data_IF_376672576562
#
_entry.id   IF_376672576562
#
_cell.length_a   1.000
_cell.length_b   1.000
_cell.length_c   1.000
_cell.angle_alpha   90.00
_cell.angle_beta   90.00
_cell.angle_gamma   90.00
#
_symmetry.space_group_name_H-M   'P 1'
#
loop_
_entity.id
_entity.type
_entity.pdbx_description
1 polymer ?
#
# COMPACT_ATOMS: atom_id res chain seq x y z
N UNK A 1 5.70 78.60 -20.20
CA UNK A 1 4.61 77.79 -19.07
C UNK A 1 5.41 77.08 -18.30
N UNK A 2 4.85 77.40 -17.37
CA UNK A 2 5.21 76.28 -15.93
C UNK A 2 5.93 75.40 -16.02
N UNK A 3 7.06 75.78 -15.25
CA UNK A 3 8.27 74.16 -14.55
C UNK A 3 7.60 72.93 -14.27
N UNK A 4 7.87 72.23 -13.94
CA UNK A 4 7.36 70.93 -12.79
C UNK A 4 8.78 69.98 -12.51
N UNK A 5 8.48 69.44 -11.24
CA UNK A 5 9.88 68.66 -10.58
C UNK A 5 9.43 67.97 -10.01
N UNK A 6 10.24 67.45 -9.41
CA UNK A 6 9.95 65.58 -8.14
C UNK A 6 10.09 64.46 -9.41
N UNK A 7 10.56 63.47 -8.57
CA UNK A 7 11.41 62.65 -7.59
C UNK A 7 11.62 61.63 -8.21
N UNK A 8 13.12 60.85 -7.45
CA UNK A 8 13.29 59.85 -8.08
C UNK A 8 12.47 59.06 -6.70
N UNK A 9 12.44 57.50 -7.18
CA UNK A 9 12.30 56.57 -6.39
C UNK A 9 12.70 55.27 -6.52
N UNK A 10 13.60 54.98 -5.73
CA UNK A 10 14.19 53.60 -5.73
C UNK A 10 13.54 52.25 -5.50
N UNK A 11 13.31 51.62 -6.39
CA UNK A 11 12.84 49.57 -6.18
C UNK A 11 14.19 49.08 -5.55
N UNK A 12 14.64 49.18 -4.53
CA UNK A 12 15.17 47.65 -3.99
C UNK A 12 14.88 46.96 -4.94
N UNK A 13 15.63 46.17 -4.99
CA UNK A 13 15.72 44.54 -5.60
C UNK A 13 14.88 43.76 -4.15
N UNK A 14 13.80 43.37 -3.82
CA UNK A 14 13.13 42.69 -2.59
C UNK A 14 13.07 41.43 -3.47
N UNK A 15 14.17 40.37 -3.53
CA UNK A 15 14.10 39.12 -3.10
C UNK A 15 13.03 38.27 -2.04
N UNK A 16 11.76 38.54 -2.51
CA UNK A 16 10.98 37.49 -1.66
C UNK A 16 11.56 36.26 -2.17
N UNK A 17 12.71 35.83 -0.92
CA UNK A 17 12.28 34.57 -0.73
C UNK A 17 11.47 34.12 -0.30
N UNK A 18 10.26 33.92 -0.99
CA UNK A 18 9.07 32.95 -0.76
C UNK A 18 9.89 31.68 0.07
N UNK A 19 9.89 31.88 1.71
CA UNK A 19 9.57 30.14 2.65
C UNK A 19 8.49 29.69 2.59
N UNK A 20 8.63 28.52 1.31
CA UNK A 20 7.70 27.57 1.11
C UNK A 20 6.87 27.13 2.25
N UNK A 21 5.47 26.87 2.38
CA UNK A 21 4.97 26.79 3.81
C UNK A 21 5.85 25.33 4.07
N UNK A 22 6.42 25.00 5.08
CA UNK A 22 6.83 23.77 5.91
C UNK A 22 5.38 22.96 5.90
N UNK A 23 5.70 21.60 5.39
CA UNK A 23 4.66 20.67 5.56
C UNK A 23 4.83 19.95 6.75
N UNK A 24 4.30 20.45 7.81
CA UNK A 24 3.69 19.76 8.69
C UNK A 24 3.03 18.18 8.81
N UNK A 25 3.85 17.12 9.10
CA UNK A 25 3.25 15.93 9.43
C UNK A 25 2.41 15.69 10.39
N UNK A 26 1.65 15.30 10.62
CA UNK A 26 0.70 15.17 11.57
C UNK A 26 0.44 13.37 11.82
N UNK A 27 1.09 13.14 13.06
CA UNK A 27 0.85 12.03 13.03
C UNK A 27 0.32 11.29 14.34
N UNK A 28 -1.04 10.55 14.16
CA UNK A 28 -1.68 9.99 15.21
C UNK A 28 -2.23 8.60 15.31
N UNK A 29 -2.46 7.87 16.45
CA UNK A 29 -3.26 6.59 16.66
C UNK A 29 -4.29 6.36 16.89
N UNK A 30 -5.24 6.22 16.14
CA UNK A 30 -6.94 5.78 16.80
C UNK A 30 -7.22 4.59 17.73
N UNK A 31 -8.29 4.93 18.06
CA UNK A 31 -8.72 4.12 19.17
C UNK A 31 -8.86 2.25 18.61
N UNK A 32 -8.47 2.14 17.71
CA UNK A 32 -8.05 0.73 17.04
C UNK A 32 -6.75 0.46 16.75
N UNK A 33 -6.11 1.71 17.34
CA UNK A 33 -4.41 1.31 17.27
C UNK A 33 -3.91 1.51 16.03
N UNK A 34 -4.84 1.84 15.03
CA UNK A 34 -4.13 2.11 13.35
C UNK A 34 -3.51 3.61 13.58
N UNK A 35 -2.20 3.20 13.31
CA UNK A 35 -1.69 4.94 12.70
C UNK A 35 -2.08 5.29 11.80
N UNK A 36 -2.31 6.74 11.73
CA UNK A 36 -2.56 7.19 10.43
C UNK A 36 -1.29 9.02 10.54
N UNK A 37 -1.36 9.40 9.10
CA UNK A 37 -0.47 10.45 8.79
C UNK A 37 -1.11 11.38 7.54
N UNK A 38 -1.08 12.55 7.68
CA UNK A 38 -1.08 13.88 7.02
C UNK A 38 -0.27 14.36 7.18
N UNK A 39 -0.21 15.36 5.84
CA UNK A 39 0.35 17.11 5.60
C UNK A 39 -0.70 17.89 6.02
N UNK A 40 -2.08 17.58 6.18
CA UNK A 40 -3.31 18.65 6.03
C UNK A 40 -3.88 18.39 7.76
N UNK A 41 -3.26 19.21 8.30
CA UNK A 41 -3.66 19.43 10.07
C UNK A 41 -5.50 19.51 10.23
N UNK A 42 -6.60 19.91 9.48
CA UNK A 42 -7.42 20.08 9.03
C UNK A 42 -8.16 18.50 9.29
N UNK A 43 -7.57 17.57 8.56
CA UNK A 43 -7.71 15.86 8.78
C UNK A 43 -7.68 15.08 9.76
N UNK A 44 -7.23 16.03 11.26
CA UNK A 44 -6.56 15.27 12.22
C UNK A 44 -7.52 15.51 13.21
N UNK A 45 -8.32 14.26 14.03
CA UNK A 45 -9.37 14.29 14.58
C UNK A 45 -9.20 14.69 15.87
N UNK A 46 -10.21 15.78 16.29
CA UNK A 46 -10.14 16.40 17.64
C UNK A 46 -10.00 15.55 18.62
N UNK A 47 -8.69 15.30 19.72
CA UNK A 47 -8.95 15.24 21.05
C UNK A 47 -8.53 13.81 21.07
N UNK A 48 -7.62 13.47 20.09
CA UNK A 48 -6.24 12.21 19.84
C UNK A 48 -5.09 13.04 20.13
N UNK A 49 -3.94 11.97 20.91
CA UNK A 49 -2.54 12.16 21.27
C UNK A 49 -2.08 11.90 20.27
N UNK A 50 -1.44 13.42 19.61
CA UNK A 50 -1.07 13.67 18.46
C UNK A 50 0.40 14.03 18.68
N UNK A 51 1.44 13.34 18.24
CA UNK A 51 2.69 13.56 18.10
C UNK A 51 2.99 14.33 17.29
N UNK A 52 3.74 15.70 17.42
CA UNK A 52 3.79 16.84 16.20
C UNK A 52 5.32 16.90 16.75
N UNK A 53 5.91 16.25 15.24
CA UNK A 53 7.29 16.70 15.35
C UNK A 53 7.96 17.88 14.61
N UNK A 54 8.10 18.93 15.37
CA UNK A 54 8.58 19.94 14.41
C UNK A 54 10.01 19.97 13.77
N UNK A 55 10.32 20.58 12.52
CA UNK A 55 10.81 20.63 11.78
C UNK A 55 12.12 21.29 12.32
N UNK A 56 13.19 21.14 12.71
CA UNK A 56 14.63 21.95 13.77
C UNK A 56 15.62 21.83 12.33
N UNK A 57 15.25 23.42 11.80
CA UNK A 57 16.15 23.74 10.68
C UNK A 57 17.72 23.67 11.72
N UNK A 58 19.02 22.61 11.00
CA UNK A 58 20.07 21.71 11.60
C UNK A 58 21.00 23.21 11.72
N UNK A 59 21.71 23.16 12.87
CA UNK A 59 22.67 23.47 13.34
C UNK A 59 24.07 22.66 13.46
N UNK A 60 24.97 21.97 12.54
CA UNK A 60 26.39 21.26 12.76
C UNK A 60 27.41 22.87 13.76
N UNK A 61 27.61 22.32 15.00
CA UNK A 61 28.58 23.32 15.55
C UNK A 61 29.26 21.61 16.64
N UNK A 62 30.57 21.12 16.76
CA UNK A 62 31.15 20.87 17.39
C UNK A 62 31.65 20.66 18.64
N UNK A 63 32.67 19.96 19.78
CA UNK A 63 33.25 20.70 20.47
C UNK A 63 31.98 21.05 22.12
N UNK A 64 32.13 20.48 23.53
CA UNK A 64 33.48 19.81 23.76
C UNK A 64 33.16 18.78 25.36
N UNK A 65 33.92 18.20 25.56
CA UNK A 65 34.53 17.66 26.66
C UNK A 65 33.69 17.90 28.20
N UNK A 66 32.92 16.75 28.62
CA UNK A 66 33.37 16.33 30.42
C UNK A 66 32.28 16.68 31.53
N UNK A 67 31.82 15.20 32.47
CA UNK A 67 31.59 15.58 33.28
C UNK A 67 29.75 16.34 34.00
N UNK A 68 28.64 15.69 34.66
CA UNK A 68 28.80 14.86 35.34
C UNK A 68 27.02 14.60 36.02
N UNK A 69 26.52 13.62 36.53
CA UNK A 69 26.52 12.60 36.98
C UNK A 69 25.41 12.05 37.42
N UNK A 70 25.78 10.21 37.80
CA UNK A 70 24.76 9.84 37.98
C UNK A 70 23.18 9.78 38.06
N UNK A 71 22.21 8.88 37.35
CA UNK A 71 21.40 7.93 37.84
C UNK A 71 21.44 6.53 37.30
N UNK A 72 22.14 5.78 38.17
CA UNK A 72 21.98 4.20 37.22
C UNK A 72 20.33 4.01 37.74
N UNK A 73 19.53 3.88 36.61
CA UNK A 73 18.70 2.27 36.68
C UNK A 73 18.47 1.54 36.10
N UNK A 74 18.84 0.18 36.16
CA UNK A 74 19.69 -1.12 36.00
C UNK A 74 18.57 -1.12 34.39
N UNK A 75 19.25 -0.64 33.15
CA UNK A 75 18.73 -0.85 31.59
C UNK A 75 18.69 -2.37 31.06
N UNK A 76 17.36 -3.05 31.93
CA UNK A 76 16.89 -4.14 31.00
C UNK A 76 17.12 -4.08 29.34
N UNK A 77 17.95 -4.71 29.10
CA UNK A 77 18.36 -4.79 27.48
C UNK A 77 17.22 -5.16 26.88
N UNK A 78 16.13 -4.80 25.96
CA UNK A 78 15.24 -4.98 24.93
C UNK A 78 16.28 -6.11 24.29
N UNK A 79 15.31 -7.27 23.65
CA UNK A 79 16.15 -8.66 23.33
C UNK A 79 16.71 -7.90 21.75
N UNK A 80 18.14 -7.91 21.25
CA UNK A 80 18.75 -7.32 20.28
C UNK A 80 17.68 -7.40 19.35
N UNK A 81 17.50 -6.67 18.94
CA UNK A 81 16.74 -6.13 17.36
C UNK A 81 17.35 -6.72 16.46
N UNK A 82 16.62 -7.49 15.87
CA UNK A 82 17.56 -7.61 14.38
C UNK A 82 17.46 -5.97 13.44
N UNK A 83 18.75 -5.35 13.22
CA UNK A 83 18.80 -4.34 12.55
C UNK A 83 18.18 -4.54 11.35
N UNK A 84 17.03 -3.23 11.37
CA UNK A 84 15.66 -3.48 10.11
C UNK A 84 16.77 -2.89 9.12
N UNK A 85 16.54 -3.88 8.12
CA UNK A 85 16.83 -3.76 6.75
C UNK A 85 16.52 -1.93 6.42
N UNK A 86 17.26 -1.04 5.83
CA UNK A 86 17.31 0.08 5.58
C UNK A 86 17.33 0.20 3.88
N UNK A 87 16.13 0.29 3.48
CA UNK A 87 16.55 0.76 2.02
C UNK A 87 15.64 2.83 1.00
N UNK A 88 16.78 2.66 0.84
CA UNK A 88 17.02 3.87 0.13
C UNK A 88 15.87 4.04 -1.66
N UNK A 89 14.70 4.64 -1.49
CA UNK A 89 14.18 4.53 -3.42
C UNK A 89 14.26 5.79 -3.74
N UNK A 90 14.77 6.16 -5.17
CA UNK A 90 14.65 7.60 -5.87
C UNK A 90 12.98 7.78 -6.36
N UNK A 91 12.31 9.03 -6.23
CA UNK A 91 11.22 8.94 -6.64
C UNK A 91 11.16 10.15 -7.42
N UNK A 92 9.74 10.08 -8.52
CA UNK A 92 9.89 11.10 -9.27
C UNK A 92 8.40 11.91 -8.87
N UNK A 93 8.07 12.81 -8.41
CA UNK A 93 7.20 14.07 -8.24
C UNK A 93 6.25 14.67 -9.20
N UNK A 94 4.71 14.49 -8.91
CA UNK A 94 4.11 15.21 -10.11
C UNK A 94 3.18 15.91 -9.48
N UNK A 95 3.16 16.91 -8.56
CA UNK A 95 2.62 17.66 -7.50
C UNK A 95 2.19 16.61 -6.60
N UNK A 96 1.69 15.99 -5.74
CA UNK A 96 1.31 15.26 -4.41
C UNK A 96 1.38 13.79 -5.31
N UNK A 97 1.31 13.56 -6.48
CA UNK A 97 1.67 12.05 -6.78
C UNK A 97 2.96 11.96 -6.93
N UNK A 98 3.46 10.72 -6.05
CA UNK A 98 4.61 10.12 -5.87
C UNK A 98 5.15 8.60 -6.72
N UNK A 99 6.12 8.62 -7.94
CA UNK A 99 6.29 7.51 -9.03
C UNK A 99 7.57 7.20 -8.68
N UNK A 100 7.79 5.78 -8.70
CA UNK A 100 8.73 5.14 -8.57
C UNK A 100 8.64 3.71 -9.82
N UNK A 101 10.08 3.73 -10.30
CA UNK A 101 10.90 2.85 -11.71
C UNK A 101 10.58 1.61 -10.61
N UNK A 102 10.14 0.50 -11.26
CA UNK A 102 10.07 -1.12 -10.66
C UNK A 102 10.59 -1.85 -11.29
N UNK A 103 11.23 -2.97 -11.47
CA UNK A 103 11.63 -3.71 -12.41
C UNK A 103 11.07 -4.99 -11.87
N UNK A 104 10.20 -5.37 -12.62
CA UNK A 104 9.24 -6.55 -12.55
C UNK A 104 10.11 -8.36 -13.23
N UNK A 105 10.95 -9.36 -12.20
CA UNK A 105 11.01 -10.41 -12.58
C UNK A 105 12.31 -9.99 -13.41
N UNK A 106 13.35 -9.16 -13.17
CA UNK A 106 14.08 -8.50 -13.74
C UNK A 106 14.46 -8.38 -14.94
N UNK A 107 13.12 -7.98 -15.39
CA UNK A 107 12.82 -8.49 -17.28
C UNK A 107 12.25 -6.90 -18.01
N UNK A 108 10.99 -6.59 -17.24
CA UNK A 108 10.52 -5.56 -17.47
C UNK A 108 10.35 -4.20 -16.33
N UNK A 109 10.72 -3.18 -16.98
CA UNK A 109 10.81 -2.06 -16.10
C UNK A 109 9.04 -1.09 -16.08
N UNK A 110 8.41 -0.96 -15.28
CA UNK A 110 7.08 -0.23 -15.04
C UNK A 110 7.01 0.94 -14.20
N UNK A 111 6.74 1.59 -14.19
CA UNK A 111 6.72 2.83 -13.38
C UNK A 111 5.40 2.79 -12.48
N UNK A 112 5.39 2.82 -10.75
CA UNK A 112 4.36 2.46 -10.15
C UNK A 112 3.96 3.95 -9.30
N UNK A 113 2.55 4.18 -9.19
CA UNK A 113 2.66 5.41 -8.05
C UNK A 113 2.21 4.66 -7.07
N UNK A 114 3.42 5.04 -5.48
CA UNK A 114 2.71 5.57 -4.16
C UNK A 114 1.73 5.51 -3.84
N UNK A 115 0.42 4.84 -3.32
CA UNK A 115 -0.15 5.37 -2.51
C UNK A 115 -0.73 4.37 -1.19
N UNK A 116 -0.67 4.56 -0.31
CA UNK A 116 -1.25 4.51 1.38
C UNK A 116 -2.68 4.41 1.34
N UNK A 117 -3.12 5.07 0.51
CA UNK A 117 -4.51 4.79 0.77
C UNK A 117 -5.29 3.28 -0.53
N UNK A 118 -4.70 2.92 -0.87
CA UNK A 118 -4.88 1.74 -1.73
C UNK A 118 -5.13 0.26 -1.11
N UNK A 119 -5.99 -0.41 -1.47
CA UNK A 119 -6.13 -1.65 0.01
C UNK A 119 -5.48 -2.94 -1.15
N UNK A 120 -4.80 -2.70 -2.73
CA UNK A 120 -4.48 -3.82 -3.46
C UNK A 120 -3.07 -2.79 -4.23
N UNK A 121 -1.89 -3.92 -4.51
CA UNK A 121 -1.08 -3.01 -6.02
C UNK A 121 -2.19 -3.26 -7.30
N UNK A 122 -2.00 -2.55 -7.86
CA UNK A 122 -2.09 -2.80 -9.37
C UNK A 122 -1.06 -2.79 -10.30
N UNK A 123 -1.37 -3.59 -11.22
CA UNK A 123 -0.31 -3.92 -12.62
C UNK A 123 -1.23 -3.50 -14.35
N UNK A 124 -0.87 -2.58 -15.00
CA UNK A 124 -1.39 -1.94 -16.26
C UNK A 124 -1.71 -3.57 -16.90
N UNK A 125 -2.84 -3.48 -17.40
CA UNK A 125 -2.57 -4.96 -18.52
C UNK A 125 -1.34 -5.43 -19.59
N UNK A 126 -0.52 -4.04 -19.94
CA UNK A 126 0.19 -4.17 -20.89
C UNK A 126 1.14 -4.99 -20.44
N UNK A 127 1.51 -4.63 -19.16
CA UNK A 127 3.04 -5.12 -18.39
C UNK A 127 2.88 -6.39 -18.03
N UNK A 128 1.33 -7.25 -17.78
CA UNK A 128 1.16 -8.25 -17.73
C UNK A 128 1.07 -8.97 -18.99
N UNK A 129 0.69 -8.42 -19.84
CA UNK A 129 0.97 -8.99 -21.47
C UNK A 129 2.60 -9.65 -22.02
N UNK A 130 3.42 -8.07 -21.70
CA UNK A 130 4.72 -8.12 -22.14
C UNK A 130 5.31 -9.28 -21.10
N UNK A 131 5.39 -9.12 -19.93
CA UNK A 131 5.71 -10.73 -18.73
C UNK A 131 5.19 -11.59 -19.10
N UNK A 132 4.50 -12.11 -20.35
CA UNK A 132 3.66 -13.26 -20.54
C UNK A 132 3.11 -13.85 -20.00
N UNK A 133 2.50 -13.41 -18.98
CA UNK A 133 0.97 -13.38 -18.11
C UNK A 133 -0.16 -13.79 -18.53
N UNK A 134 -0.34 -15.00 -18.86
CA UNK A 134 -1.72 -15.53 -19.24
C UNK A 134 -2.43 -15.42 -18.14
N UNK A 135 -3.39 -14.66 -18.90
CA UNK A 135 -4.86 -14.42 -18.13
C UNK A 135 -6.30 -15.03 -18.62
N UNK A 136 -6.54 -15.83 -17.84
CA UNK A 136 -7.89 -16.63 -19.08
C UNK A 136 -9.02 -16.63 -17.65
N UNK A 137 -10.22 -17.72 -18.03
CA UNK A 137 -10.79 -17.79 -16.94
C UNK A 137 -10.91 -18.49 -15.99
N UNK A 138 -9.60 -19.16 -15.86
CA UNK A 138 -9.37 -19.99 -14.46
C UNK A 138 -8.56 -19.10 -13.48
N UNK A 139 -7.90 -18.13 -13.78
CA UNK A 139 -6.98 -16.52 -13.43
C UNK A 139 -8.00 -16.54 -12.23
N UNK A 140 -8.04 -16.22 -10.49
CA UNK A 140 -8.23 -15.92 -9.66
C UNK A 140 -8.31 -13.91 -10.41
N UNK A 141 -10.54 -14.07 -9.61
CA UNK A 141 -10.52 -12.69 -9.48
C UNK A 141 -11.73 -11.90 -8.33
N UNK A 142 -10.90 -10.75 -7.98
CA UNK A 142 -11.57 -10.18 -7.10
C UNK A 142 -12.57 -9.22 -8.00
N UNK A 143 -13.46 -8.92 -6.83
CA UNK A 143 -14.13 -7.54 -6.72
C UNK A 143 -13.62 -6.16 -6.15
N UNK A 144 -13.45 -5.37 -7.09
CA UNK A 144 -13.03 -4.27 -7.06
C UNK A 144 -14.00 -3.14 -7.33
N UNK A 145 -14.12 -1.69 -6.35
CA UNK A 145 -14.63 -0.72 -6.42
C UNK A 145 -14.26 0.60 -6.88
N UNK A 146 -14.24 0.77 -8.06
CA UNK A 146 -12.81 2.23 -8.55
C UNK A 146 -13.99 3.47 -8.02
N UNK A 147 -13.13 4.67 -8.16
CA UNK A 147 -13.46 5.75 -7.94
C UNK A 147 -15.36 5.88 -8.64
N UNK A 148 -15.43 5.09 -9.50
CA UNK A 148 -16.63 5.39 -10.42
C UNK A 148 -18.14 4.70 -9.57
N UNK A 149 -17.55 4.10 -8.35
CA UNK A 149 -18.38 3.10 -7.36
C UNK A 149 -19.03 2.18 -7.92
N UNK A 150 -18.80 1.82 -8.66
CA UNK A 150 -19.47 0.73 -9.51
C UNK A 150 -18.51 -0.81 -9.03
N UNK A 151 -18.74 -1.94 -9.02
CA UNK A 151 -18.15 -2.86 -8.87
C UNK A 151 -17.76 -3.51 -10.41
N UNK A 152 -16.64 -3.67 -10.19
CA UNK A 152 -15.32 -5.03 -11.82
C UNK A 152 -14.96 -5.68 -11.27
N UNK A 153 -15.02 -6.84 -11.88
CA UNK A 153 -13.97 -8.15 -11.45
C UNK A 153 -12.82 -7.98 -12.36
N UNK A 154 -11.86 -7.81 -11.57
CA UNK A 154 -10.73 -8.06 -12.27
C UNK A 154 -9.48 -9.16 -11.82
N UNK A 155 -8.64 -9.78 -12.58
CA UNK A 155 -7.74 -10.90 -12.72
C UNK A 155 -7.37 -10.65 -11.85
N UNK A 156 -6.48 -11.29 -10.79
CA UNK A 156 -5.34 -11.21 -9.72
C UNK A 156 -4.31 -12.21 -9.90
N UNK A 157 -3.44 -11.23 -10.37
CA UNK A 157 -2.11 -12.38 -10.78
C UNK A 157 -0.56 -12.65 -9.21
N UNK A 158 0.27 -13.13 -10.04
CA UNK A 158 1.69 -13.65 -8.90
C UNK A 158 2.49 -12.81 -9.61
N UNK A 159 3.32 -11.96 -9.31
CA UNK A 159 4.60 -11.40 -10.27
C UNK A 159 5.80 -11.85 -9.12
N UNK A 160 7.01 -12.71 -9.79
CA UNK A 160 7.79 -13.45 -8.96
C UNK A 160 8.33 -12.53 -8.10
N UNK A 161 8.81 -11.37 -8.82
CA UNK A 161 9.63 -10.65 -8.09
C UNK A 161 9.46 -9.24 -8.60
N UNK A 162 9.96 -8.07 -7.50
CA UNK A 162 9.55 -6.60 -7.95
C UNK A 162 10.62 -5.96 -6.95
N UNK A 163 11.65 -4.89 -7.58
CA UNK A 163 12.75 -4.56 -7.62
C UNK A 163 12.70 -3.28 -7.40
N UNK A 164 12.91 -2.06 -6.38
CA UNK A 164 13.13 -0.62 -7.25
C UNK A 164 14.38 -0.48 -6.52
N UNK A 165 15.13 0.27 -6.88
CA UNK A 165 16.30 0.73 -6.04
C UNK A 165 17.19 -0.58 -5.41
N UNK A 166 17.36 -0.53 -3.88
CA UNK A 166 17.91 -1.99 -3.72
C UNK A 166 16.59 -2.57 -2.74
N UNK A 167 15.75 -2.15 -2.42
CA UNK A 167 14.49 -2.96 -2.54
C UNK A 167 13.92 -4.01 -3.34
N UNK A 168 13.62 -5.27 -2.64
CA UNK A 168 13.78 -6.72 -3.27
C UNK A 168 12.31 -7.44 -2.70
N UNK A 169 11.12 -7.57 -3.24
CA UNK A 169 9.86 -7.97 -2.94
C UNK A 169 9.47 -8.89 -3.58
N UNK A 170 9.09 -10.20 -2.95
CA UNK A 170 8.99 -11.75 -3.63
C UNK A 170 7.69 -11.69 -3.93
N UNK A 171 6.85 -12.60 -4.71
CA UNK A 171 5.38 -13.21 -4.56
C UNK A 171 4.35 -12.08 -4.25
N UNK A 172 4.51 -10.64 -5.21
CA UNK A 172 4.02 -9.66 -4.90
C UNK A 172 2.71 -9.66 -5.87
N UNK A 173 1.74 -9.94 -4.88
CA UNK A 173 -0.40 -9.88 -5.70
C UNK A 173 -0.39 -8.51 -6.07
N UNK A 174 -1.04 -8.57 -7.66
CA UNK A 174 -1.35 -7.65 -8.20
C UNK A 174 -2.63 -7.98 -8.79
N UNK A 175 -3.61 -6.55 -8.88
CA UNK A 175 -4.82 -6.42 -9.68
C UNK A 175 -4.47 -6.07 -10.85
N UNK A 176 -4.89 -6.84 -12.05
CA UNK A 176 -4.47 -6.21 -13.18
C UNK A 176 -5.47 -5.20 -13.94
N UNK A 177 -5.34 -3.96 -14.67
CA UNK A 177 -6.30 -3.10 -14.90
C UNK A 177 -5.51 -2.92 -16.17
N UNK A 178 -6.83 -3.03 -17.05
CA UNK A 178 -6.76 -2.34 -18.37
C UNK A 178 -6.89 -1.08 -18.75
N UNK A 179 -7.34 -0.01 -17.74
CA UNK A 179 -7.52 1.25 -17.73
C UNK A 179 -6.01 2.37 -17.34
N UNK A 180 -5.20 1.30 -16.68
CA UNK A 180 -4.29 2.33 -15.86
C UNK A 180 -3.01 2.34 -16.98
N UNK A 181 -2.44 3.24 -17.24
CA UNK A 181 -1.13 3.32 -17.92
C UNK A 181 -0.06 2.89 -17.52
N UNK A 182 0.13 3.03 -15.38
CA UNK A 182 1.00 2.49 -14.68
C UNK A 182 0.42 2.09 -13.63
N UNK A 183 1.70 1.32 -12.70
CA UNK A 183 1.03 0.25 -11.87
C UNK A 183 0.79 1.44 -10.78
N UNK A 184 0.31 0.05 -9.46
CA UNK A 184 0.21 1.02 -8.21
C UNK A 184 0.66 0.44 -7.11
N UNK A 185 1.12 0.70 -6.19
CA UNK A 185 1.66 0.28 -5.22
C UNK A 185 0.68 0.30 -3.74
N UNK A 186 -0.23 -0.43 -3.38
CA UNK A 186 -0.67 -0.02 -2.33
C UNK A 186 -0.67 -0.58 -0.83
N UNK A 187 -1.46 -0.34 0.84
CA UNK A 187 -1.09 -0.84 1.34
C UNK A 187 -0.28 -2.72 1.79
N UNK A 188 -0.94 -3.20 0.83
CA UNK A 188 -0.36 -4.59 0.52
C UNK A 188 1.55 -4.83 0.28
N UNK A 189 1.77 -3.91 -0.40
CA UNK A 189 3.27 -3.68 -0.06
C UNK A 189 3.77 -2.77 0.77
N UNK A 190 3.34 -1.57 0.93
CA UNK A 190 3.28 -0.78 2.22
C UNK A 190 3.57 -1.09 3.69
N UNK A 191 2.61 -2.41 4.21
CA UNK A 191 2.70 -2.20 5.35
C UNK A 191 3.56 -3.06 6.41
N UNK A 192 5.25 -3.27 5.33
CA UNK A 192 6.15 -4.21 5.61
C UNK A 192 7.23 -3.10 6.05
N UNK A 193 6.71 -1.96 5.92
CA UNK A 193 7.68 -0.88 6.16
C UNK A 193 7.60 0.59 6.60
N UNK A 194 8.62 0.42 7.73
CA UNK A 194 8.18 2.25 8.01
C UNK A 194 8.68 3.02 6.60
N UNK A 195 8.04 3.88 6.35
CA UNK A 195 8.61 5.07 5.59
C UNK A 195 8.25 6.19 5.76
N UNK A 196 9.75 7.21 5.44
CA UNK A 196 9.93 8.41 5.75
C UNK A 196 10.21 9.26 3.93
N UNK A 197 9.67 9.90 3.96
CA UNK A 197 9.54 10.93 2.87
C UNK A 197 10.38 12.09 3.28
N UNK A 198 12.06 12.43 2.42
CA UNK A 198 13.22 13.14 1.84
C UNK A 198 12.63 14.18 0.79
N UNK A 199 11.42 15.01 0.47
CA UNK A 199 11.42 15.88 -0.65
C UNK A 199 12.48 16.44 -1.27
N UNK A 200 13.36 17.24 -0.38
CA UNK A 200 14.62 17.44 -0.95
C UNK A 200 15.34 16.94 -1.58
N UNK A 201 15.66 15.20 -1.21
CA UNK A 201 16.52 14.74 -1.98
C UNK A 201 15.79 13.45 -2.96
N UNK A 202 14.57 14.05 -3.12
CA UNK A 202 13.77 13.01 -4.20
C UNK A 202 13.79 11.13 -3.35
N UNK A 203 13.97 11.45 -1.99
CA UNK A 203 13.94 9.68 -1.28
C UNK A 203 12.89 9.50 -0.88
N UNK A 204 12.69 7.94 -0.88
CA UNK A 204 12.02 7.48 0.07
C UNK A 204 12.80 6.72 1.03
N UNK A 205 12.89 6.84 2.17
CA UNK A 205 13.48 5.70 2.94
C UNK A 205 12.43 4.58 3.80
N UNK A 206 12.85 3.89 3.85
CA UNK A 206 12.22 2.70 3.88
C UNK A 206 13.19 1.69 5.22
N UNK A 207 12.49 1.52 6.39
CA UNK A 207 12.78 0.43 7.14
C UNK A 207 11.98 -0.86 7.20
N UNK A 208 13.01 -1.82 7.00
CA UNK A 208 11.59 -3.24 7.16
C UNK A 208 10.84 -3.40 8.73
N UNK A 209 9.89 -3.26 8.57
CA UNK A 209 9.25 -3.78 10.16
C UNK A 209 9.22 -5.71 10.06
N UNK A 210 9.34 -5.79 11.18
CA UNK A 210 9.68 -7.42 11.96
C UNK A 210 7.50 -7.65 11.53
N UNK A 211 7.27 -8.75 10.90
CA UNK A 211 6.43 -8.87 10.39
C UNK A 211 5.01 -9.40 12.07
N UNK A 212 6.09 -9.82 12.81
CA UNK A 212 5.12 -9.75 14.01
C UNK A 212 5.36 -9.02 15.08
N UNK A 213 5.43 -7.63 14.71
CA UNK A 213 5.12 -5.80 15.00
C UNK A 213 4.14 -5.24 15.07
N UNK A 214 3.81 -6.19 13.36
CA UNK A 214 2.52 -5.23 12.84
C UNK A 214 1.28 -5.72 13.60
N UNK A 215 0.52 -5.56 14.63
CA UNK A 215 -0.27 -6.08 14.61
C UNK A 215 -2.03 -6.07 13.56
N UNK A 216 -2.24 -7.50 13.31
CA UNK A 216 -3.07 -7.16 12.77
C UNK A 216 -2.97 -7.51 11.26
N UNK A 217 -1.69 -7.26 11.23
CA UNK A 217 -0.69 -7.53 9.52
C UNK A 217 -0.85 -9.33 9.37
N UNK A 218 -0.89 -9.98 8.48
CA UNK A 218 -0.31 -11.61 8.50
C UNK A 218 0.13 -11.76 6.68
N UNK A 219 1.42 -11.68 6.89
CA UNK A 219 1.99 -11.78 5.41
C UNK A 219 2.37 -10.81 4.50
N UNK A 220 2.08 -9.40 5.52
CA UNK A 220 2.28 -8.13 4.73
C UNK A 220 0.67 -7.58 4.67
N UNK A 221 -0.76 -8.66 4.31
CA UNK A 221 -1.57 -8.25 4.28
C UNK A 221 -2.85 -8.57 5.41
N UNK A 222 -3.29 -7.39 5.32
CA UNK A 222 -4.22 -6.96 6.90
C UNK A 222 -5.26 -7.81 6.96
N UNK A 223 -5.88 -8.32 8.33
CA UNK A 223 -6.57 -9.20 8.31
C UNK A 223 -8.33 -8.25 7.97
N UNK A 224 -8.40 -7.19 7.47
CA UNK A 224 -9.90 -7.19 6.89
C UNK A 224 -9.38 -7.40 5.42
N UNK A 225 -8.38 -7.35 4.71
CA UNK A 225 -8.08 -7.80 3.43
C UNK A 225 -7.84 -9.44 3.21
N UNK A 226 -7.55 -10.19 4.26
CA UNK A 226 -7.91 -11.56 4.60
C UNK A 226 -9.64 -11.77 4.53
N UNK A 227 -10.25 -11.35 5.80
CA UNK A 227 -11.71 -12.08 6.02
C UNK A 227 -12.44 -11.61 4.68
N UNK A 228 -12.28 -10.58 3.57
CA UNK A 228 -13.10 -10.26 2.80
C UNK A 228 -12.60 -11.16 1.42
N UNK A 229 -11.62 -11.55 1.55
CA UNK A 229 -11.35 -12.89 0.30
C UNK A 229 -12.22 -14.39 0.74
N UNK A 230 -11.90 -14.59 2.10
CA UNK A 230 -12.61 -15.47 2.77
C UNK A 230 -14.56 -15.40 2.23
N UNK A 231 -15.06 -14.37 2.77
CA UNK A 231 -16.10 -13.87 2.73
C UNK A 231 -16.77 -13.50 1.29
N UNK A 232 -15.38 -13.61 0.01
CA UNK A 232 -15.79 -13.27 -1.32
C UNK A 232 -16.20 -14.98 -1.78
N UNK A 233 -15.38 -15.53 -1.52
CA UNK A 233 -15.52 -17.19 -1.77
C UNK A 233 -16.56 -17.67 -1.02
N UNK A 234 -16.61 -17.68 0.15
CA UNK A 234 -17.91 -18.29 0.86
C UNK A 234 -19.66 -17.60 0.05
N UNK A 235 -19.70 -16.62 -0.11
CA UNK A 235 -20.49 -15.88 -0.97
C UNK A 235 -20.85 -16.55 -2.62
N UNK A 236 -19.85 -16.98 -3.06
CA UNK A 236 -19.60 -17.42 -4.38
C UNK A 236 -20.28 -18.98 -4.19
N UNK A 237 -19.91 -19.56 -3.37
CA UNK A 237 -20.28 -21.01 -3.15
C UNK A 237 -21.67 -21.03 -2.89
N UNK A 238 -21.93 -20.52 -2.08
CA UNK A 238 -23.61 -19.91 -1.13
C UNK A 238 -24.61 -19.61 -2.49
N UNK A 239 -24.02 -18.58 -3.15
CA UNK A 239 -24.52 -18.30 -4.33
C UNK A 239 -25.06 -19.49 -5.21
N UNK A 240 -23.70 -20.79 -5.31
CA UNK A 240 -23.91 -22.08 -6.31
C UNK A 240 -24.90 -23.25 -5.36
N UNK A 241 -25.17 -22.93 -4.17
CA UNK A 241 -25.71 -24.14 -3.60
C UNK A 241 -27.36 -23.76 -3.90
N UNK A 242 -27.55 -22.37 -3.43
CA UNK A 242 -28.92 -21.96 -3.66
C UNK A 242 -29.30 -21.70 -5.49
N UNK A 243 -28.29 -21.43 -5.91
CA UNK A 243 -28.77 -22.09 -7.20
C UNK A 243 -28.94 -23.19 -8.24
N UNK A 244 -28.13 -24.24 -7.53
CA UNK A 244 -28.53 -25.56 -7.42
C UNK A 244 -29.70 -25.81 -6.41
N UNK A 245 -29.99 -25.74 -5.47
CA UNK A 245 -31.58 -25.86 -5.14
C UNK A 245 -32.39 -25.18 -5.52
N UNK A 246 -32.54 -24.03 -6.49
CA UNK A 246 -33.67 -23.47 -7.31
C UNK A 246 -33.68 -24.19 -8.70
N UNK A 247 -33.13 -25.44 -9.08
CA UNK A 247 -33.20 -26.62 -10.34
C UNK A 247 -34.21 -27.45 -9.90
N UNK A 248 -35.58 -27.37 -10.89
CA UNK A 248 -36.49 -28.41 -10.66
C UNK A 248 -36.19 -30.05 -10.75
N UNK A 249 -36.79 -30.72 -9.99
CA UNK A 249 -36.45 -32.04 -10.12
C UNK A 249 -36.71 -33.23 -11.90
N UNK A 250 -37.88 -32.56 -11.85
CA UNK A 250 -38.04 -33.17 -13.78
C UNK A 250 -37.58 -32.17 -14.97
N UNK A 251 -36.35 -31.63 -14.56
CA UNK A 251 -35.90 -30.98 -16.12
C UNK A 251 -34.90 -31.92 -16.48
N UNK A 252 -34.88 -32.52 -17.81
CA UNK A 252 -34.05 -33.66 -17.96
C UNK A 252 -32.32 -33.19 -18.70
N UNK A 253 -32.24 -32.32 -19.78
CA UNK A 253 -31.41 -31.99 -20.69
C UNK A 253 -30.62 -30.88 -20.31
N UNK A 254 -31.47 -30.00 -20.30
CA UNK A 254 -31.00 -28.05 -20.21
C UNK A 254 -30.39 -27.70 -18.57
N UNK A 255 -31.44 -28.44 -17.45
CA UNK A 255 -30.71 -28.54 -16.17
C UNK A 255 -29.83 -29.86 -15.76
N UNK A 256 -29.48 -30.76 -16.52
CA UNK A 256 -28.28 -31.46 -16.61
C UNK A 256 -27.13 -30.65 -16.63
N UNK A 257 -26.79 -30.30 -17.87
CA UNK A 257 -26.14 -28.94 -18.84
C UNK A 257 -25.73 -28.01 -17.19
N UNK A 258 -26.62 -27.11 -16.72
CA UNK A 258 -26.51 -26.82 -15.80
C UNK A 258 -26.03 -26.67 -14.58
N UNK A 259 -26.56 -27.91 -14.07
CA UNK A 259 -25.75 -28.34 -13.25
C UNK A 259 -24.29 -29.15 -13.12
N UNK A 260 -23.82 -29.40 -14.17
CA UNK A 260 -22.80 -29.78 -14.90
C UNK A 260 -21.70 -28.29 -15.07
N UNK A 261 -22.10 -27.29 -14.77
CA UNK A 261 -22.01 -26.11 -15.15
C UNK A 261 -21.53 -25.33 -13.28
N UNK A 262 -22.18 -25.45 -12.82
CA UNK A 262 -21.83 -25.09 -11.34
C UNK A 262 -21.58 -26.04 -10.62
N UNK A 263 -21.32 -27.42 -11.35
CA UNK A 263 -20.19 -28.39 -10.43
C UNK A 263 -18.68 -27.67 -10.58
N UNK A 264 -18.57 -27.50 -11.86
CA UNK A 264 -17.32 -26.86 -12.34
C UNK A 264 -17.17 -25.62 -11.61
N UNK A 265 -18.01 -24.64 -11.79
CA UNK A 265 -17.23 -23.70 -10.61
C UNK A 265 -17.39 -24.04 -9.09
N UNK A 266 -18.00 -24.52 -8.59
CA UNK A 266 -17.82 -25.41 -7.46
C UNK A 266 -16.65 -25.73 -7.08
N UNK A 267 -15.86 -26.75 -7.72
CA UNK A 267 -14.64 -27.25 -8.02
C UNK A 267 -13.97 -26.15 -8.11
N UNK A 268 -14.32 -25.33 -8.24
CA UNK A 268 -13.07 -23.98 -9.15
C UNK A 268 -13.04 -22.86 -8.05
N UNK A 269 -14.07 -22.75 -7.15
CA UNK A 269 -13.69 -22.21 -6.11
C UNK A 269 -13.45 -22.47 -5.05
N UNK A 270 -14.15 -24.16 -4.63
CA UNK A 270 -12.66 -24.75 -3.92
C UNK A 270 -11.24 -24.74 -3.71
N UNK A 271 -11.06 -24.87 -5.14
CA UNK A 271 -9.55 -24.82 -5.41
C UNK A 271 -8.93 -23.47 -5.22
N UNK A 272 -9.47 -22.51 -5.37
CA UNK A 272 -8.92 -20.88 -4.83
C UNK A 272 -9.39 -20.50 -3.09
N UNK A 273 -10.31 -21.85 -2.87
CA UNK A 273 -10.09 -21.77 -1.37
C UNK A 273 -9.15 -22.20 -0.31
N UNK A 274 -8.70 -23.85 -0.94
CA UNK A 274 -7.33 -24.53 -0.43
C UNK A 274 -6.18 -23.56 -0.85
N UNK A 275 -6.30 -22.88 -2.26
CA UNK A 275 -4.42 -21.95 -2.38
C UNK A 275 -4.96 -20.85 -1.25
N UNK A 276 -5.82 -20.13 -0.99
CA UNK A 276 -6.32 -18.84 0.29
C UNK A 276 -6.00 -18.96 0.94
N UNK A 277 -6.24 -20.71 1.89
CA UNK A 277 -5.99 -21.31 3.21
C UNK A 277 -4.26 -21.79 3.39
N UNK A 278 -3.82 -22.20 2.41
CA UNK A 278 -2.68 -21.94 2.08
C UNK A 278 -1.61 -21.00 2.62
N UNK A 279 -2.22 -20.36 1.56
CA UNK A 279 -1.53 -18.73 1.75
C UNK A 279 -1.76 -18.06 2.90
N UNK A 280 -3.10 -18.26 3.73
CA UNK A 280 -3.28 -17.91 5.09
C UNK A 280 -2.48 -18.15 6.11
N UNK A 281 -2.08 -19.63 5.66
CA UNK A 281 -1.23 -20.33 6.89
C UNK A 281 -0.10 -20.14 7.15
N UNK A 282 0.55 -20.00 5.55
CA UNK A 282 1.79 -19.17 5.31
C UNK A 282 2.16 -18.00 5.83
N UNK A 283 1.21 -17.19 6.07
CA UNK A 283 1.50 -15.89 6.06
C UNK A 283 0.75 -15.87 7.82
N UNK A 284 0.60 -16.83 8.51
CA UNK A 284 -0.21 -17.17 9.83
C UNK A 284 -1.11 -16.43 10.25
N UNK A 285 -1.98 -16.52 9.44
CA UNK A 285 -3.34 -15.87 9.42
C UNK A 285 -3.98 -16.78 10.34
N UNK A 286 -4.46 -16.64 11.71
CA UNK A 286 -5.49 -17.27 12.36
C UNK A 286 -6.73 -17.66 11.91
N UNK A 287 -7.21 -19.06 12.36
CA UNK A 287 -8.19 -19.81 11.76
C UNK A 287 -9.51 -18.76 12.24
N UNK A 288 -9.78 -18.44 13.45
CA UNK A 288 -10.85 -17.78 14.11
C UNK A 288 -10.81 -16.07 13.51
N UNK A 289 -10.49 -15.76 12.48
CA UNK A 289 -10.76 -14.61 11.77
C UNK A 289 -10.59 -14.90 10.71
N UNK A 290 -10.83 -16.34 9.68
CA UNK A 290 -11.19 -16.58 8.16
C UNK A 290 -12.58 -16.16 8.44
#
# INVERSE_FOLDING_TARGET
MRSFTIAALACLGFCLQAAGPRAELYQWTDERGQVHVTDDGAKVPTGQSITMQPQSPGALEKTDREAAHSLALESVAPPRAATAREHVLLFQSSGHEISLDASLEDRLVCNFKADTGASLNTLPRWAADELGVEIDEDTPRISVVGVSGQPMRVPVVMIASLRIGTLYAENVEMAVLDTMSSGLLGMPFWNRYRVAIDPELGELRLSELDPGSVQGVFGGVAAESWRKRFEQIDRQLAALQKARDSVPPESETQAQRYLERLDREEEKLQRQLEELESRAQAAGFPDRLR
#
